data_IF_213566742303
#
_entry.id   IF_213566742303
#
_cell.length_a   1.000
_cell.length_b   1.000
_cell.length_c   1.000
_cell.angle_alpha   90.00
_cell.angle_beta   90.00
_cell.angle_gamma   90.00
#
_symmetry.space_group_name_H-M   'P 1'
#
loop_
_entity.id
_entity.type
_entity.pdbx_description
1 polymer ?
#
# COMPACT_ATOMS: atom_id res chain seq x y z
N UNK A 1 -0.29 16.54 -22.47
CA UNK A 1 1.02 16.24 -21.01
C UNK A 1 1.94 15.45 -21.01
N UNK A 2 3.07 15.45 -20.94
CA UNK A 2 4.02 14.58 -20.64
C UNK A 2 3.78 13.35 -19.66
N UNK A 3 4.09 12.27 -19.81
CA UNK A 3 4.01 10.82 -19.13
C UNK A 3 4.27 11.59 -17.48
N UNK A 4 5.52 12.07 -17.98
CA UNK A 4 6.74 12.02 -16.27
C UNK A 4 5.60 13.00 -15.77
N UNK A 5 4.69 14.60 -16.42
CA UNK A 5 4.31 15.31 -15.67
C UNK A 5 3.04 14.56 -14.75
N UNK A 6 2.49 13.26 -15.77
CA UNK A 6 1.40 12.89 -14.80
C UNK A 6 2.23 11.97 -13.90
N UNK A 7 3.15 10.79 -13.95
CA UNK A 7 3.84 10.33 -12.76
C UNK A 7 4.55 11.35 -11.82
N UNK A 8 4.96 12.49 -11.97
CA UNK A 8 5.19 13.68 -10.94
C UNK A 8 3.71 14.05 -9.94
N UNK A 9 2.68 14.06 -10.99
CA UNK A 9 1.76 14.28 -9.81
C UNK A 9 0.79 13.43 -9.26
N UNK A 10 0.86 12.23 -9.82
CA UNK A 10 0.58 11.22 -8.72
C UNK A 10 1.44 11.11 -7.86
N UNK A 11 2.82 10.84 -7.75
CA UNK A 11 3.64 10.49 -6.87
C UNK A 11 3.19 12.18 -5.51
N UNK A 12 3.17 13.55 -6.09
CA UNK A 12 2.78 14.05 -5.61
C UNK A 12 1.27 14.32 -4.59
N UNK A 13 0.61 13.62 -5.43
CA UNK A 13 -1.05 13.31 -4.60
C UNK A 13 -1.03 11.57 -4.04
N UNK A 14 0.03 10.83 -3.96
CA UNK A 14 0.31 9.94 -3.05
C UNK A 14 0.95 10.30 -1.96
N UNK A 15 2.06 10.76 -2.03
CA UNK A 15 2.57 11.63 -0.60
C UNK A 15 1.98 12.70 0.16
N UNK A 16 0.79 13.32 -0.53
CA UNK A 16 0.07 14.07 -0.11
C UNK A 16 -0.99 13.42 0.87
N UNK A 17 -1.49 12.44 0.29
CA UNK A 17 -2.76 11.74 0.29
C UNK A 17 -2.29 11.22 1.54
N UNK A 18 -0.70 10.22 1.93
CA UNK A 18 -0.09 9.27 2.85
C UNK A 18 -0.03 10.59 3.90
N UNK A 19 0.69 11.52 3.48
CA UNK A 19 1.23 12.44 4.68
C UNK A 19 -0.58 13.16 5.51
N UNK A 20 -1.46 13.11 4.55
CA UNK A 20 -2.31 13.86 5.44
C UNK A 20 -3.39 12.46 5.66
N UNK A 21 -3.43 11.07 5.42
CA UNK A 21 -3.47 10.17 6.56
C UNK A 21 -3.25 9.25 7.63
N UNK A 22 -2.05 9.82 7.38
CA UNK A 22 -0.99 9.77 8.87
C UNK A 22 -1.65 10.72 9.76
N UNK A 23 -1.58 12.36 9.64
CA UNK A 23 -1.61 13.47 9.74
C UNK A 23 -3.02 13.21 10.93
N UNK A 24 -4.06 12.97 9.94
CA UNK A 24 -5.87 13.11 10.43
C UNK A 24 -5.46 11.92 11.42
N UNK A 25 -5.06 10.42 10.96
CA UNK A 25 -5.53 9.40 11.77
C UNK A 25 -5.06 9.29 12.79
N UNK A 26 -3.88 10.10 12.65
CA UNK A 26 -2.77 10.38 14.64
C UNK A 26 -4.03 11.31 15.36
N UNK A 27 -4.26 12.33 14.47
CA UNK A 27 -5.04 13.56 15.56
C UNK A 27 -6.63 12.75 15.70
N UNK A 28 -7.46 12.01 15.36
CA UNK A 28 -8.14 11.14 15.55
C UNK A 28 -7.77 10.24 16.78
N UNK A 29 -7.12 10.17 16.31
CA UNK A 29 -6.72 8.04 17.54
C UNK A 29 -6.15 9.19 19.12
N UNK A 30 -5.77 10.46 18.82
CA UNK A 30 -5.62 11.17 20.11
C UNK A 30 -6.70 11.82 20.70
N UNK A 31 -7.84 12.52 19.72
CA UNK A 31 -9.30 13.16 20.34
C UNK A 31 -10.43 11.95 21.11
N UNK A 32 -9.90 10.32 20.22
CA UNK A 32 -10.66 9.26 21.15
C UNK A 32 -9.92 8.42 22.32
N UNK A 33 -8.79 9.31 22.78
CA UNK A 33 -8.23 8.97 24.03
C UNK A 33 -7.82 8.05 24.07
N UNK A 34 -7.58 6.96 22.91
CA UNK A 34 -6.93 5.67 22.68
C UNK A 34 -6.22 4.98 23.51
N UNK A 35 -5.90 4.09 24.44
CA UNK A 35 -4.78 3.47 25.01
C UNK A 35 -3.21 3.62 24.26
N UNK A 36 -3.41 3.51 23.40
CA UNK A 36 -2.32 2.73 22.41
C UNK A 36 -1.82 3.25 21.25
N UNK A 37 -0.53 3.89 20.58
CA UNK A 37 0.05 5.06 19.95
C UNK A 37 -0.90 4.22 18.64
N UNK A 38 -1.08 5.14 17.41
CA UNK A 38 -1.64 5.35 15.99
C UNK A 38 -0.72 4.23 15.38
N UNK A 39 0.34 3.84 14.74
CA UNK A 39 0.82 2.69 14.47
C UNK A 39 0.57 1.62 14.87
N UNK A 40 0.09 1.18 16.36
CA UNK A 40 -0.02 0.06 17.49
C UNK A 40 -1.66 -0.32 16.97
N UNK A 41 -2.40 0.44 16.03
CA UNK A 41 -3.98 -0.21 15.37
C UNK A 41 -3.41 -0.50 14.20
N UNK A 42 -4.75 -0.73 13.95
CA UNK A 42 -5.27 -1.68 12.51
C UNK A 42 -5.42 -0.28 11.80
N UNK A 43 -5.65 -0.52 10.60
CA UNK A 43 -5.91 0.44 9.31
C UNK A 43 -7.55 0.82 9.74
N UNK A 44 -8.20 -0.27 9.46
CA UNK A 44 -9.51 -0.45 9.44
C UNK A 44 -10.33 0.74 10.91
N UNK A 45 -9.35 0.48 12.43
CA UNK A 45 -9.95 1.74 13.48
C UNK A 45 -9.81 3.06 12.82
N UNK A 46 -9.09 3.47 12.18
CA UNK A 46 -8.64 4.62 11.90
C UNK A 46 -9.50 5.28 10.56
N UNK A 47 -10.64 5.73 10.95
CA UNK A 47 -11.61 5.63 9.59
C UNK A 47 -12.76 5.70 9.92
N UNK A 48 -13.21 4.91 11.80
CA UNK A 48 -14.53 5.01 12.04
C UNK A 48 -15.76 6.34 11.48
N UNK A 49 -16.71 5.54 10.38
CA UNK A 49 -17.12 6.63 10.07
C UNK A 49 -18.39 8.03 11.00
N UNK A 50 -18.31 7.26 12.14
CA UNK A 50 -18.50 8.71 13.04
C UNK A 50 -18.10 9.57 13.24
N UNK A 51 -16.70 10.05 12.94
CA UNK A 51 -16.01 10.88 13.42
C UNK A 51 -15.45 11.56 11.68
N UNK A 52 -15.60 13.45 11.75
CA UNK A 52 -14.95 13.98 11.11
C UNK A 52 -13.54 13.66 10.05
N UNK A 53 -12.65 13.41 11.35
CA UNK A 53 -11.29 13.02 11.06
C UNK A 53 -10.71 11.95 10.57
N UNK A 54 -12.11 10.73 11.31
CA UNK A 54 -11.90 9.25 10.41
C UNK A 54 -12.11 9.32 8.74
N UNK A 55 -13.39 10.64 8.41
CA UNK A 55 -13.68 9.93 7.27
C UNK A 55 -12.56 10.88 6.54
N UNK A 56 -11.91 12.01 6.77
CA UNK A 56 -10.96 12.93 6.20
C UNK A 56 -9.67 11.75 6.09
N UNK A 57 -8.97 11.15 6.94
CA UNK A 57 -8.38 10.42 6.77
C UNK A 57 -8.30 9.00 5.98
N UNK A 58 -9.63 8.59 5.61
CA UNK A 58 -9.93 7.58 4.84
C UNK A 58 -9.88 8.07 3.25
N UNK A 59 -10.74 9.39 3.38
CA UNK A 59 -10.25 10.45 2.14
C UNK A 59 -8.81 10.33 1.52
N UNK A 60 -8.35 10.72 2.40
CA UNK A 60 -6.83 10.23 2.06
C UNK A 60 -5.86 9.53 2.08
N UNK A 61 -6.58 8.51 2.11
CA UNK A 61 -6.16 6.80 1.81
C UNK A 61 -6.33 6.56 0.71
N UNK A 62 -7.48 6.82 0.53
CA UNK A 62 -8.31 6.61 -0.92
C UNK A 62 -7.43 7.47 -2.29
N UNK A 63 -7.30 8.64 -1.77
CA UNK A 63 -6.27 9.51 -2.62
C UNK A 63 -5.02 9.10 -2.79
N UNK A 64 -3.97 8.48 -1.60
CA UNK A 64 -3.17 7.91 -2.07
C UNK A 64 -2.93 6.68 -2.42
N UNK A 65 -3.94 5.84 -2.81
CA UNK A 65 -3.84 4.44 -3.43
C UNK A 65 -4.49 4.93 -4.99
N UNK A 66 -5.85 6.12 -5.33
CA UNK A 66 -5.80 6.44 -6.33
C UNK A 66 -4.19 7.20 -7.28
N UNK A 67 -4.12 7.87 -6.55
CA UNK A 67 -2.50 8.31 -7.11
C UNK A 67 -1.70 7.04 -7.61
N UNK A 68 -1.57 6.06 -6.93
CA UNK A 68 -0.81 5.02 -7.22
C UNK A 68 -0.92 3.84 -8.54
N UNK A 69 -2.40 3.83 -8.67
CA UNK A 69 -3.17 3.54 -9.36
C UNK A 69 -3.12 4.41 -10.87
N UNK A 70 -3.20 5.55 -11.00
CA UNK A 70 -3.02 6.91 -12.14
C UNK A 70 -1.49 6.58 -12.87
N UNK A 71 -0.66 6.63 -11.46
CA UNK A 71 0.37 6.95 -11.69
C UNK A 71 1.10 5.47 -12.97
N UNK A 72 0.73 4.08 -11.94
CA UNK A 72 1.00 2.64 -13.27
C UNK A 72 0.30 3.12 -14.14
N UNK A 73 -0.89 3.48 -14.60
CA UNK A 73 -1.66 3.81 -15.77
C UNK A 73 -0.55 4.94 -16.68
N UNK A 74 -0.25 5.58 -16.43
CA UNK A 74 0.33 6.51 -16.66
C UNK A 74 1.61 6.24 -18.48
N UNK A 75 2.48 5.46 -17.64
CA UNK A 75 3.18 4.42 -18.23
C UNK A 75 2.69 4.60 -19.37
N UNK A 76 1.47 3.79 -19.65
CA UNK A 76 1.13 3.85 -21.33
C UNK A 76 1.61 4.69 -22.27
N UNK A 77 1.48 5.81 -21.71
CA UNK A 77 2.07 7.12 -22.60
C UNK A 77 2.95 7.56 -22.77
N UNK A 78 4.15 6.89 -22.06
CA UNK A 78 5.64 7.22 -22.60
C UNK A 78 5.73 6.50 -23.47
N UNK A 79 6.32 7.01 -24.46
CA UNK A 79 6.83 5.92 -25.97
C UNK A 79 8.18 4.77 -26.00
N UNK A 80 8.89 5.06 -24.88
CA UNK A 80 9.63 4.14 -24.49
C UNK A 80 9.16 2.83 -23.67
N UNK A 81 7.90 2.60 -23.26
CA UNK A 81 7.04 1.40 -22.76
C UNK A 81 6.23 0.78 -24.05
N UNK A 82 5.84 1.45 -25.10
CA UNK A 82 5.31 0.68 -26.11
C UNK A 82 5.32 -0.18 -26.30
N UNK A 83 5.98 -1.26 -26.40
CA UNK A 83 6.43 -2.56 -27.10
C UNK A 83 6.05 -3.41 -25.77
N UNK A 84 6.16 -2.81 -24.04
CA UNK A 84 5.55 -3.44 -23.18
C UNK A 84 4.02 -3.20 -22.45
N UNK A 85 3.24 -2.49 -23.67
CA UNK A 85 1.76 -2.41 -22.85
C UNK A 85 0.97 -3.34 -22.50
N UNK A 86 1.44 -4.32 -22.81
CA UNK A 86 0.39 -5.54 -21.38
C UNK A 86 1.08 -5.58 -20.32
N UNK A 87 2.45 -5.71 -19.74
CA UNK A 87 2.90 -5.57 -18.64
C UNK A 87 2.08 -4.50 -17.83
N UNK A 88 2.30 -3.17 -18.77
CA UNK A 88 1.73 -1.84 -17.73
C UNK A 88 0.73 -1.48 -17.61
N UNK A 89 -0.17 -2.52 -18.82
CA UNK A 89 -1.86 -2.81 -18.07
C UNK A 89 -1.81 -3.69 -17.09
N UNK A 90 -1.33 -4.58 -16.52
CA UNK A 90 -1.30 -5.86 -16.06
C UNK A 90 -0.80 -4.72 -14.26
N UNK A 91 0.33 -4.52 -14.71
CA UNK A 91 0.50 -3.67 -13.71
C UNK A 91 -0.21 -2.79 -12.95
N UNK A 92 -0.77 -1.71 -13.73
CA UNK A 92 -2.10 -0.95 -13.75
C UNK A 92 -3.07 -2.43 -12.75
N UNK A 93 -3.64 -2.87 -13.49
CA UNK A 93 -4.56 -3.81 -12.63
C UNK A 93 -3.71 -4.08 -11.35
N UNK A 94 -3.49 -4.94 -11.32
CA UNK A 94 -2.50 -5.31 -9.79
C UNK A 94 -2.54 -3.60 -8.84
N UNK A 95 -1.79 -2.58 -9.20
CA UNK A 95 -1.76 -1.79 -8.37
C UNK A 95 -3.48 -1.26 -8.13
N UNK A 96 -4.68 -1.48 -8.74
CA UNK A 96 -5.55 -1.59 -8.48
C UNK A 96 -6.37 -2.70 -7.49
N UNK A 97 -5.81 -4.01 -7.50
CA UNK A 97 -6.24 -4.60 -6.83
C UNK A 97 -5.65 -4.31 -5.41
N UNK A 98 -4.45 -4.28 -5.21
CA UNK A 98 -3.54 -3.63 -3.88
C UNK A 98 -4.52 -2.49 -3.53
N UNK A 99 -4.71 -1.36 -3.90
CA UNK A 99 -5.78 -0.33 -3.81
C UNK A 99 -7.52 -1.08 -2.92
N UNK A 100 -7.88 -1.60 -4.18
CA UNK A 100 -9.17 -2.16 -3.38
C UNK A 100 -9.19 -2.83 -2.29
N UNK A 101 -8.24 -3.59 -2.16
CA UNK A 101 -7.89 -4.78 -1.20
C UNK A 101 -7.61 -4.18 0.14
N UNK A 102 -6.55 -3.05 0.58
CA UNK A 102 -6.26 -1.85 1.51
C UNK A 102 -7.38 -1.34 2.00
N UNK A 103 -8.25 -0.43 0.85
CA UNK A 103 -9.10 0.27 1.39
C UNK A 103 -10.42 -1.09 1.87
N UNK A 104 -10.44 -2.12 1.33
CA UNK A 104 -11.64 -3.31 2.01
C UNK A 104 -11.32 -3.13 2.99
N UNK A 105 -9.41 -3.38 3.80
CA UNK A 105 -9.06 -3.82 5.03
C UNK A 105 -9.66 -2.12 6.41
N UNK A 106 -9.34 -1.06 5.54
CA UNK A 106 -9.79 0.05 5.74
C UNK A 106 -11.38 0.19 6.31
N UNK A 107 -12.09 -0.79 5.68
CA UNK A 107 -13.61 -0.91 6.07
C UNK A 107 -13.89 -1.90 6.64
N UNK A 108 -13.51 -3.24 6.64
CA UNK A 108 -13.83 -4.46 7.34
C UNK A 108 -12.78 -4.41 8.46
N UNK A 109 -13.76 -4.44 9.93
CA UNK A 109 -13.50 -4.68 10.74
C UNK A 109 -12.74 -5.83 11.10
N UNK A 110 -11.77 -5.98 11.84
CA UNK A 110 -10.94 -7.08 11.97
C UNK A 110 -11.20 -8.20 12.96
N UNK A 111 -12.50 -8.12 13.56
CA UNK A 111 -13.11 -9.10 13.99
C UNK A 111 -14.10 -10.09 12.99
N UNK A 112 -14.22 -9.80 11.77
CA UNK A 112 -14.86 -10.63 10.62
C UNK A 112 -13.35 -10.54 10.27
N UNK A 113 -12.60 -12.22 11.00
CA UNK A 113 -11.84 -12.89 10.46
C UNK A 113 -11.44 -13.02 8.81
N UNK A 114 -12.30 -13.65 8.51
CA UNK A 114 -12.05 -14.52 7.25
C UNK A 114 -12.20 -13.24 6.20
N UNK A 115 -13.11 -12.00 5.95
CA UNK A 115 -12.90 -11.25 4.96
C UNK A 115 -11.44 -10.33 5.13
N UNK A 116 -11.63 -10.27 6.60
CA UNK A 116 -9.91 -9.21 6.72
C UNK A 116 -9.04 -9.83 6.27
N UNK A 117 -8.97 -11.29 6.36
CA UNK A 117 -7.17 -12.14 6.63
C UNK A 117 -7.73 -12.26 4.44
N UNK A 118 -8.60 -12.68 4.42
CA UNK A 118 -8.23 -12.41 2.69
C UNK A 118 -8.24 -11.27 2.29
N UNK A 119 -8.78 -9.79 2.33
CA UNK A 119 -8.16 -8.54 1.85
C UNK A 119 -6.78 -8.35 1.80
N UNK A 120 -6.37 -8.89 2.93
CA UNK A 120 -4.74 -8.42 3.62
C UNK A 120 -3.91 -9.39 2.45
N UNK A 121 -4.36 -10.94 2.60
CA UNK A 121 -3.74 -11.41 1.57
C UNK A 121 -3.41 -11.10 0.34
N UNK A 122 -4.89 -10.58 -0.06
CA UNK A 122 -4.85 -9.88 -1.69
C UNK A 122 -4.06 -8.75 -1.92
N UNK A 123 -3.93 -8.02 -0.79
CA UNK A 123 -3.62 -6.70 -0.35
C UNK A 123 -1.69 -6.92 -0.74
N UNK A 124 -1.09 -7.89 0.21
CA UNK A 124 0.19 -8.47 0.42
C UNK A 124 0.68 -8.83 -1.23
N UNK A 125 0.24 -9.93 -1.51
CA UNK A 125 0.15 -10.22 -2.88
C UNK A 125 -0.20 -9.52 -4.11
N UNK A 126 -0.62 -9.16 -4.17
CA UNK A 126 -0.43 -7.94 -5.50
C UNK A 126 0.00 -6.52 -5.04
N UNK A 127 0.55 -6.77 -3.69
CA UNK A 127 1.89 -5.55 -3.69
C UNK A 127 3.12 -5.67 -4.39
N UNK A 128 3.61 -7.57 -3.86
CA UNK A 128 4.52 -8.06 -4.29
C UNK A 128 4.73 -8.26 -5.58
N UNK A 129 3.57 -8.18 -6.59
CA UNK A 129 3.23 -8.82 -7.82
C UNK A 129 3.59 -7.25 -8.48
N UNK A 130 3.23 -5.93 -7.78
CA UNK A 130 3.54 -4.80 -8.34
C UNK A 130 4.82 -4.75 -8.71
N UNK A 131 5.63 -5.14 -7.32
CA UNK A 131 6.89 -4.38 -7.22
C UNK A 131 8.04 -5.52 -8.41
N UNK A 132 7.64 -6.62 -8.32
CA UNK A 132 7.79 -7.84 -9.22
C UNK A 132 7.79 -7.42 -11.01
N UNK A 133 6.32 -7.06 -11.24
CA UNK A 133 6.60 -6.22 -12.22
C UNK A 133 6.70 -5.06 -12.65
N UNK A 134 6.78 -4.38 -11.94
CA UNK A 134 7.48 -2.96 -11.86
C UNK A 134 8.99 -2.74 -12.08
N UNK A 135 9.54 -4.21 -11.63
CA UNK A 135 11.24 -4.19 -11.69
C UNK A 135 11.43 -4.80 -13.32
N UNK A 136 10.35 -5.54 -13.49
CA UNK A 136 10.70 -6.80 -15.26
C UNK A 136 10.45 -5.05 -16.11
N UNK A 137 9.25 -4.55 -15.60
CA UNK A 137 9.11 -3.14 -16.68
C UNK A 137 10.19 -2.57 -16.56
N UNK A 138 11.11 -1.74 -16.07
CA UNK A 138 11.67 -1.49 -15.72
C UNK A 138 13.40 -1.64 -16.58
N UNK A 139 13.49 -3.50 -16.53
CA UNK A 139 14.33 -4.03 -17.11
C UNK A 139 14.57 -3.98 -18.35
N UNK A 140 13.16 -4.34 -19.17
CA UNK A 140 12.87 -4.33 -20.25
C UNK A 140 13.07 -2.96 -20.83
N UNK A 141 13.02 -1.98 -20.06
CA UNK A 141 13.32 -0.82 -20.88
C UNK A 141 14.47 -0.35 -21.06
N UNK A 142 15.45 -0.45 -19.86
CA UNK A 142 16.61 -0.45 -19.33
C UNK A 142 17.21 -1.35 -20.92
N UNK A 143 16.87 -2.22 -21.54
CA UNK A 143 17.37 -3.37 -22.01
C UNK A 143 17.38 -2.64 -23.77
N UNK A 144 15.59 -2.11 -23.96
CA UNK A 144 15.38 -1.92 -25.42
C UNK A 144 16.13 -0.63 -25.45
N UNK A 145 16.73 0.47 -24.54
CA UNK A 145 16.76 2.05 -24.70
C UNK A 145 18.16 2.15 -24.47
N UNK A 146 19.38 1.42 -24.34
CA UNK A 146 20.13 1.45 -23.27
C UNK A 146 20.83 2.37 -22.39
N UNK A 147 19.66 2.32 -21.37
CA UNK A 147 19.14 3.34 -20.49
C UNK A 147 20.39 3.14 -19.47
N UNK A 148 20.62 3.71 -18.47
CA UNK A 148 21.24 4.24 -17.38
C UNK A 148 21.40 2.86 -16.76
N UNK A 149 22.60 2.66 -15.62
CA UNK A 149 22.74 1.89 -14.94
C UNK A 149 21.77 1.41 -13.56
N UNK A 150 21.37 2.93 -13.26
CA UNK A 150 20.74 3.27 -11.93
C UNK A 150 19.12 2.94 -12.62
N UNK A 151 18.88 2.61 -13.48
CA UNK A 151 17.58 2.26 -14.19
C UNK A 151 17.63 0.26 -13.63
N UNK A 152 18.92 -0.08 -14.10
CA UNK A 152 18.64 -1.02 -13.90
C UNK A 152 18.65 -1.83 -12.33
N UNK A 153 19.79 -0.81 -11.18
CA UNK A 153 19.50 -1.08 -9.85
C UNK A 153 18.72 -0.97 -9.22
N UNK A 154 17.93 0.17 -9.49
CA UNK A 154 15.89 0.70 -9.27
C UNK A 154 15.37 -0.82 -9.12
N UNK A 155 15.44 -1.62 -10.49
CA UNK A 155 14.61 -2.60 -10.94
C UNK A 155 14.96 -3.33 -9.94
N UNK A 156 16.30 -3.46 -9.44
CA UNK A 156 16.75 -4.58 -8.69
C UNK A 156 16.29 -4.41 -7.11
N UNK A 157 15.83 -3.10 -6.80
CA UNK A 157 15.85 -2.38 -5.46
C UNK A 157 14.31 -3.18 -5.25
N UNK A 158 13.63 -2.62 -6.32
CA UNK A 158 12.09 -3.28 -6.62
C UNK A 158 11.93 -4.43 -6.42
N UNK A 159 12.67 -5.82 -6.57
CA UNK A 159 12.66 -7.02 -6.45
C UNK A 159 13.12 -7.45 -5.08
N UNK A 160 13.89 -6.48 -4.30
CA UNK A 160 14.21 -6.76 -2.74
C UNK A 160 13.16 -6.49 -2.23
N UNK A 161 12.52 -5.38 -2.54
CA UNK A 161 11.16 -4.85 -1.75
C UNK A 161 10.00 -6.03 -1.84
N UNK A 162 9.80 -6.38 -3.08
CA UNK A 162 9.37 -7.59 -3.42
C UNK A 162 9.24 -8.77 -2.49
N UNK A 163 10.63 -9.39 -2.07
CA UNK A 163 10.75 -10.00 -1.67
C UNK A 163 10.79 -10.07 0.08
N UNK A 164 11.01 -8.66 0.13
CA UNK A 164 10.31 -7.80 1.82
C UNK A 164 8.91 -8.47 1.98
N UNK A 165 8.71 -8.13 1.15
CA UNK A 165 6.61 -7.86 1.12
C UNK A 165 6.62 -9.29 1.24
N UNK A 166 6.88 -10.37 0.90
CA UNK A 166 7.00 -11.85 0.40
C UNK A 166 7.49 -11.95 2.45
N UNK A 167 8.42 -11.76 2.50
CA UNK A 167 9.11 -12.11 4.39
C UNK A 167 8.03 -11.98 5.33
N UNK A 168 7.26 -10.60 4.78
CA UNK A 168 6.43 -9.82 5.92
C UNK A 168 4.97 -10.87 5.24
N UNK A 169 4.75 -11.28 4.47
CA UNK A 169 3.21 -12.11 4.33
C UNK A 169 3.42 -13.57 5.31
N UNK A 170 4.85 -14.06 4.98
CA UNK A 170 4.89 -15.02 5.44
C UNK A 170 5.48 -15.08 6.84
N UNK A 171 5.43 -14.31 7.47
CA UNK A 171 5.98 -14.42 8.77
C UNK A 171 4.91 -15.37 10.00
N UNK A 172 5.31 -16.14 10.16
CA UNK A 172 4.66 -16.94 11.36
C UNK A 172 4.20 -16.09 12.61
N UNK A 173 4.51 -15.12 13.05
CA UNK A 173 3.90 -14.76 13.67
C UNK A 173 2.74 -13.61 13.15
N UNK A 174 2.55 -13.52 12.01
CA UNK A 174 1.35 -13.39 11.42
C UNK A 174 -0.03 -14.27 11.46
N UNK A 175 0.22 -15.71 11.54
CA UNK A 175 -0.49 -16.76 11.76
C UNK A 175 -0.75 -16.98 12.93
N UNK A 176 -0.96 -16.47 14.53
CA UNK A 176 -0.77 -16.57 15.38
C UNK A 176 -2.06 -15.39 15.46
N UNK A 177 -2.35 -14.84 14.44
CA UNK A 177 -3.68 -13.89 14.99
C UNK A 177 -5.21 -13.87 15.54
N UNK A 178 -5.43 -15.24 15.59
CA UNK A 178 -6.32 -15.96 15.74
C UNK A 178 -6.63 -16.32 17.51
N UNK A 179 -5.75 -15.91 18.34
CA UNK A 179 -5.86 -15.63 19.77
C UNK A 179 -6.11 -14.19 20.03
N UNK A 180 -7.18 -13.15 19.29
CA UNK A 180 -8.09 -12.18 20.11
C UNK A 180 -9.30 -13.41 20.88
N UNK A 181 -8.55 -13.42 22.00
CA UNK A 181 -9.61 -13.61 23.08
C UNK A 181 -10.71 -12.74 23.38
N UNK A 182 -11.61 -12.82 22.61
CA UNK A 182 -13.07 -12.09 22.69
C UNK A 182 -13.87 -13.14 23.86
N UNK A 183 -14.35 -11.76 25.08
CA UNK A 183 -15.14 -12.74 26.38
C UNK A 183 -16.00 -11.58 26.04
N UNK A 184 -17.27 -11.76 26.30
CA UNK A 184 -18.63 -11.45 26.69
C UNK A 184 -18.38 -10.80 27.85
N UNK A 185 -18.53 -9.46 28.40
CA UNK A 185 -18.62 -8.79 29.74
C UNK A 185 -20.58 -9.12 30.04
N UNK A 186 -20.42 -8.38 31.15
CA UNK A 186 -21.77 -8.70 31.95
C UNK A 186 -22.51 -7.58 31.35
N UNK A 187 -22.45 -6.98 30.71
CA UNK A 187 -23.31 -6.01 30.23
C UNK A 187 -23.54 -6.51 28.88
N UNK A 188 -23.22 -7.53 28.67
CA UNK A 188 -23.38 -8.60 26.74
C UNK A 188 -22.55 -7.50 26.07
N UNK A 189 -21.39 -6.48 26.05
CA UNK A 189 -20.12 -6.02 25.03
C UNK A 189 -18.98 -7.14 25.37
N UNK A 190 -18.72 -7.32 24.34
CA UNK A 190 -17.87 -8.21 23.22
C UNK A 190 -16.45 -7.29 23.42
N UNK A 191 -15.76 -7.50 24.39
CA UNK A 191 -14.60 -7.38 24.80
C UNK A 191 -13.40 -8.24 24.25
N UNK A 192 -12.42 -7.52 23.40
CA UNK A 192 -11.12 -8.50 22.80
C UNK A 192 -10.10 -7.69 23.20
N UNK A 193 -9.63 -8.60 23.97
CA UNK A 193 -8.22 -8.61 24.30
C UNK A 193 -6.77 -8.65 23.45
N UNK A 194 -5.98 -7.81 23.25
CA UNK A 194 -5.05 -7.55 21.89
C UNK A 194 -3.52 -7.84 22.64
N UNK A 195 -2.77 -8.95 22.35
CA UNK A 195 -1.35 -9.05 22.69
C UNK A 195 -0.71 -7.74 22.23
N UNK A 196 0.01 -7.24 22.90
CA UNK A 196 0.81 -6.24 22.50
C UNK A 196 2.38 -6.75 22.36
N UNK A 197 3.01 -6.48 21.10
CA UNK A 197 2.96 -6.03 19.78
C UNK A 197 2.16 -6.51 18.96
N UNK A 198 0.89 -6.10 18.30
CA UNK A 198 0.11 -6.68 17.23
C UNK A 198 0.54 -7.21 15.87
N UNK A 199 1.43 -7.60 15.38
CA UNK A 199 2.05 -8.02 14.01
C UNK A 199 2.11 -7.64 13.26
N UNK A 200 0.38 -8.06 13.22
CA UNK A 200 -0.22 -8.11 11.90
C UNK A 200 -0.50 -6.68 11.28
N UNK A 201 -1.16 -5.04 12.19
CA UNK A 201 -1.36 -3.98 11.96
C UNK A 201 0.14 -3.95 11.98
N UNK A 202 1.46 -3.65 12.06
CA UNK A 202 2.88 -3.08 12.02
C UNK A 202 3.37 -3.82 10.44
N UNK A 203 2.84 -5.13 10.10
CA UNK A 203 2.97 -5.51 8.80
C UNK A 203 2.03 -4.49 7.90
N UNK A 204 1.36 -4.65 7.66
CA UNK A 204 -0.19 -3.02 7.52
C UNK A 204 0.59 -2.35 7.21
N UNK A 205 1.06 -1.09 8.00
CA UNK A 205 1.70 -0.30 7.94
C UNK A 205 2.94 -0.23 6.87
N UNK A 206 3.91 -1.31 7.25
CA UNK A 206 5.06 -1.20 6.78
C UNK A 206 4.40 -1.76 4.96
N UNK A 207 4.02 -2.48 4.99
CA UNK A 207 3.37 -2.75 3.37
C UNK A 207 2.84 -1.30 2.58
N UNK A 208 2.13 -0.61 3.24
CA UNK A 208 1.76 1.07 3.03
C UNK A 208 3.18 1.77 2.82
N UNK A 209 3.93 1.80 3.79
CA UNK A 209 5.09 2.31 3.59
C UNK A 209 6.20 2.29 2.51
N UNK A 210 6.55 0.54 1.91
CA UNK A 210 6.91 0.25 0.91
C UNK A 210 6.04 0.54 -0.47
N UNK A 211 4.81 0.26 -0.38
CA UNK A 211 3.86 1.12 -1.56
C UNK A 211 4.57 2.66 -1.56
N UNK A 212 5.05 3.30 -1.03
CA UNK A 212 5.05 5.06 -1.37
C UNK A 212 6.61 4.23 -2.19
N UNK A 213 7.59 3.71 -1.33
CA UNK A 213 8.89 3.60 -1.65
C UNK A 213 9.27 2.77 -3.07
N UNK A 214 8.21 1.67 -3.83
CA UNK A 214 7.81 1.44 -4.76
C UNK A 214 7.12 2.25 -5.71
N UNK A 215 6.73 2.98 -5.31
CA UNK A 215 5.95 4.37 -6.82
C UNK A 215 6.88 5.18 -6.79
N UNK A 216 7.94 5.72 -5.93
CA UNK A 216 8.87 6.72 -6.03
C UNK A 216 9.74 6.20 -7.12
N UNK A 217 10.45 4.44 -6.65
CA UNK A 217 11.59 3.98 -7.12
C UNK A 217 10.89 3.58 -9.04
N UNK A 218 9.51 3.66 -8.87
CA UNK A 218 9.52 2.99 -10.75
C UNK A 218 8.73 4.74 -11.11
N UNK A 219 8.98 5.88 -10.20
CA UNK A 219 8.53 6.95 -10.94
C UNK A 219 10.21 7.79 -10.79
N UNK A 220 11.38 7.51 -10.38
CA UNK A 220 12.69 8.08 -10.59
C UNK A 220 13.23 6.72 -12.02
N UNK A 221 12.80 5.46 -11.66
CA UNK A 221 13.33 4.70 -12.59
C UNK A 221 12.73 5.23 -14.38
N UNK A 222 11.47 5.23 -14.27
CA UNK A 222 10.83 5.93 -15.54
C UNK A 222 11.65 7.28 -15.85
N UNK A 223 11.60 8.14 -15.35
CA UNK A 223 12.26 9.76 -14.89
C UNK A 223 13.59 9.29 -15.88
N UNK A 224 14.70 8.34 -15.28
CA UNK A 224 16.03 7.93 -15.80
C UNK A 224 16.34 6.88 -17.25
N UNK A 225 15.18 7.07 -17.76
CA UNK A 225 15.17 6.49 -18.82
C UNK A 225 14.70 7.47 -20.13
N UNK A 226 14.34 8.27 -20.21
CA UNK A 226 13.83 9.48 -20.34
C UNK A 226 14.70 10.51 -20.74
N UNK A 227 15.79 10.67 -19.67
CA UNK A 227 16.74 11.57 -19.80
C UNK A 227 18.21 10.93 -20.06
#
# INVERSE_FOLDING_TARGET
MDSISILIASLSVMAVGFAFFMLLGALDCRERKKKYDYLSGFIFEYGDAGTTLGIASRTFLSLYFVGGVFGSFSLLFESGFSSFMGLIIFLGVLAFLSSASAISMSLIPTYHFGPHLLSTVVFFFSSIMVDAVGGIVLLNAYSASAGSIWVMVIAIALFVLALFLVALLFNPKLSRWTELSSYMDEDGAISTCRPRPFVLAFSEWLGLYAGVISFALIAIGSFLLTY
#
